data_IF_618268652193
#
_entry.id   IF_618268652193
#
_cell.length_a   1.000
_cell.length_b   1.000
_cell.length_c   1.000
_cell.angle_alpha   90.00
_cell.angle_beta   90.00
_cell.angle_gamma   90.00
#
_symmetry.space_group_name_H-M   'P 1'
#
loop_
_entity.id
_entity.type
_entity.pdbx_description
1 polymer ?
#
# COMPACT_ATOMS: atom_id res chain seq x y z
N UNK A 1 0.88 11.64 -16.53
CA UNK A 1 -0.69 10.96 -15.91
C UNK A 1 0.12 9.91 -15.26
N UNK A 2 -0.35 10.00 -13.41
CA UNK A 2 0.23 8.59 -12.92
C UNK A 2 0.17 7.41 -13.33
N UNK A 3 0.66 6.56 -13.69
CA UNK A 3 0.42 5.29 -13.95
C UNK A 3 -0.96 4.70 -13.34
N UNK A 4 -1.83 3.66 -14.10
CA UNK A 4 -2.85 2.65 -13.16
C UNK A 4 -2.31 2.07 -12.36
N UNK A 5 -3.06 1.77 -10.97
CA UNK A 5 -2.55 0.74 -10.15
C UNK A 5 -2.20 -0.90 -10.84
N UNK A 6 -3.47 -1.09 -11.90
CA UNK A 6 -3.35 -2.41 -13.18
C UNK A 6 -1.71 -1.92 -13.89
N UNK A 7 -1.07 -1.44 -14.05
CA UNK A 7 -0.25 -1.24 -14.91
C UNK A 7 1.19 -1.41 -14.10
N UNK A 8 0.93 -1.69 -12.23
CA UNK A 8 1.96 -1.77 -11.78
C UNK A 8 2.38 -3.64 -12.21
N UNK A 9 3.83 -3.83 -12.19
CA UNK A 9 4.11 -5.31 -12.30
C UNK A 9 3.51 -6.03 -10.33
N UNK A 10 3.35 -7.19 -10.79
CA UNK A 10 3.03 -8.13 -9.50
C UNK A 10 4.18 -8.58 -9.02
N UNK A 11 4.44 -8.11 -7.49
CA UNK A 11 5.26 -8.62 -6.96
C UNK A 11 4.73 -9.36 -6.05
N UNK A 12 5.47 -10.59 -6.26
CA UNK A 12 5.63 -12.03 -5.98
C UNK A 12 6.25 -12.79 -4.39
N UNK A 13 5.62 -12.70 -3.57
CA UNK A 13 6.57 -13.78 -2.33
C UNK A 13 7.72 -14.27 -2.90
N UNK A 14 8.46 -14.25 -1.83
CA UNK A 14 10.33 -14.85 -2.01
C UNK A 14 11.18 -14.80 -3.17
N UNK A 15 10.98 -13.27 -3.72
CA UNK A 15 11.52 -12.48 -4.96
C UNK A 15 12.37 -11.82 -3.97
N UNK A 16 13.14 -11.36 -5.42
CA UNK A 16 14.38 -10.12 -4.97
C UNK A 16 13.37 -8.72 -4.78
N UNK A 17 12.08 -8.42 -5.71
CA UNK A 17 11.78 -7.50 -6.08
C UNK A 17 10.64 -7.10 -5.02
N UNK A 18 10.44 -8.33 -3.99
CA UNK A 18 10.01 -8.57 -2.92
C UNK A 18 10.10 -8.03 -1.96
N UNK A 19 11.80 -7.93 -1.77
CA UNK A 19 12.63 -7.86 -0.75
C UNK A 19 13.06 -6.42 -0.63
N UNK A 20 13.17 -5.89 -2.17
CA UNK A 20 13.34 -4.83 -2.32
C UNK A 20 11.97 -3.63 -2.05
N UNK A 21 10.69 -4.16 -2.19
CA UNK A 21 9.73 -3.34 -1.77
C UNK A 21 9.86 -3.33 -0.50
N UNK A 22 9.93 -4.28 0.43
CA UNK A 22 9.84 -4.83 1.67
C UNK A 22 10.61 -3.23 2.28
N UNK A 23 12.23 -2.78 1.77
CA UNK A 23 12.95 -2.68 1.79
C UNK A 23 12.76 -0.61 1.58
N UNK A 24 11.87 -1.02 0.88
CA UNK A 24 11.53 0.52 0.76
C UNK A 24 10.49 0.96 1.27
N UNK A 25 9.62 -0.01 1.71
CA UNK A 25 8.50 0.45 2.89
C UNK A 25 9.20 0.99 4.21
N UNK A 26 9.70 -0.21 4.58
CA UNK A 26 11.05 0.33 5.64
C UNK A 26 11.70 1.12 5.59
N UNK A 27 12.01 2.00 4.60
CA UNK A 27 12.90 3.39 4.47
C UNK A 27 11.91 4.19 4.93
N UNK A 28 11.08 4.72 4.09
CA UNK A 28 9.74 5.50 4.05
C UNK A 28 9.82 6.04 2.92
N UNK A 29 9.35 7.17 2.93
CA UNK A 29 9.12 7.77 1.13
C UNK A 29 7.58 7.50 0.95
N UNK A 30 7.24 8.16 -0.30
CA UNK A 30 6.32 7.71 -1.29
C UNK A 30 5.90 6.20 -1.79
N UNK A 31 5.77 5.17 -1.52
CA UNK A 31 5.76 4.01 -2.22
C UNK A 31 4.34 3.53 -2.93
N UNK A 32 4.93 2.38 -3.99
CA UNK A 32 3.11 1.93 -4.45
C UNK A 32 3.81 0.57 -5.35
N UNK A 33 3.46 -0.24 -4.64
CA UNK A 33 3.65 -1.63 -5.49
C UNK A 33 2.11 -2.53 -5.61
N UNK A 34 2.74 -3.39 -5.96
CA UNK A 34 1.15 -4.51 -6.57
C UNK A 34 1.40 -6.29 -6.40
N UNK A 35 0.94 -6.72 -5.86
CA UNK A 35 0.92 -8.01 -5.48
C UNK A 35 -0.32 -8.79 -5.99
N UNK A 36 -0.51 -10.41 -5.46
CA UNK A 36 -1.63 -11.27 -6.96
C UNK A 36 -2.82 -10.91 -5.45
N UNK A 37 -2.20 -11.01 -3.75
CA UNK A 37 -3.68 -11.27 -3.17
C UNK A 37 -3.82 -10.38 -2.29
N UNK A 38 -5.07 -10.07 -1.63
CA UNK A 38 -5.20 -9.23 -0.03
C UNK A 38 -4.19 -9.82 1.10
N UNK A 39 -3.98 -10.77 1.16
CA UNK A 39 -3.06 -11.52 1.90
C UNK A 39 -1.61 -11.32 2.15
N UNK A 40 -0.77 -11.28 0.34
CA UNK A 40 0.22 -10.38 0.42
C UNK A 40 0.10 -9.21 0.46
N UNK A 41 -0.41 -8.44 0.11
CA UNK A 41 -0.49 -6.86 0.39
C UNK A 41 -0.57 -6.90 1.98
N UNK A 42 -0.71 -7.33 2.64
CA UNK A 42 -0.96 -7.71 4.28
C UNK A 42 0.69 -8.24 5.03
N UNK A 43 0.85 -9.17 4.36
CA UNK A 43 2.23 -10.23 4.83
C UNK A 43 3.11 -8.86 4.52
N UNK A 44 3.52 -8.16 3.43
CA UNK A 44 4.28 -7.61 2.71
C UNK A 44 4.54 -5.97 3.88
N UNK A 45 2.93 -5.79 3.81
CA UNK A 45 3.15 -4.47 4.82
C UNK A 45 3.92 -4.89 6.61
N UNK A 46 3.15 -6.32 6.84
CA UNK A 46 3.61 -6.44 8.26
C UNK A 46 5.12 -6.91 8.41
N UNK A 47 5.57 -7.92 6.93
CA UNK A 47 7.18 -7.64 6.96
C UNK A 47 7.73 -6.50 6.93
N UNK A 48 7.41 -5.02 6.73
CA UNK A 48 8.01 -4.09 6.80
C UNK A 48 7.85 -3.24 7.68
N UNK A 49 6.65 -3.09 8.28
CA UNK A 49 5.98 -2.14 9.61
C UNK A 49 5.08 -3.30 10.31
N UNK A 50 5.92 -4.12 11.25
CA UNK A 50 5.59 -5.10 12.35
C UNK A 50 4.67 -4.65 13.16
N UNK A 51 3.30 -4.76 13.68
CA UNK A 51 2.81 -4.23 14.20
C UNK A 51 2.05 -2.97 13.93
N UNK A 52 2.00 -2.68 12.43
CA UNK A 52 1.40 -1.48 12.63
C UNK A 52 -0.17 -1.64 12.19
N UNK A 53 -0.91 -0.74 13.32
CA UNK A 53 -2.53 -0.71 13.48
C UNK A 53 -3.61 -0.67 11.91
N UNK A 54 -3.99 -1.40 12.29
CA UNK A 54 -5.35 -1.23 11.12
C UNK A 54 -6.49 -0.57 11.56
N UNK A 55 -6.46 0.72 10.56
CA UNK A 55 -7.61 2.14 10.83
C UNK A 55 -9.22 1.21 10.17
N UNK A 56 -10.50 1.79 10.61
CA UNK A 56 -11.35 1.82 9.47
C UNK A 56 -11.32 2.35 8.20
N UNK A 57 -11.82 1.75 7.39
CA UNK A 57 -11.79 2.60 6.24
C UNK A 57 -11.97 3.96 5.87
N UNK A 58 -11.41 4.70 5.07
CA UNK A 58 -11.87 6.11 5.43
C UNK A 58 -12.08 6.79 6.69
N UNK A 59 -11.03 6.47 7.57
CA UNK A 59 -11.50 7.05 8.58
C UNK A 59 -10.67 8.31 8.92
N UNK A 60 -11.80 9.75 9.17
CA UNK A 60 -11.81 10.58 9.56
C UNK A 60 -11.39 11.57 10.62
N UNK A 61 -10.62 10.51 11.42
CA UNK A 61 -9.93 10.69 12.64
C UNK A 61 -8.23 10.88 11.99
N UNK A 62 -7.59 11.58 12.31
CA UNK A 62 -6.16 12.11 11.71
C UNK A 62 -5.39 11.10 12.46
N UNK A 63 -4.31 10.38 12.54
CA UNK A 63 -3.47 9.47 12.33
C UNK A 63 -2.09 9.30 11.75
N UNK A 64 -1.13 9.01 13.24
CA UNK A 64 0.50 9.26 12.38
C UNK A 64 1.09 7.90 11.77
N UNK A 65 0.05 6.92 12.50
CA UNK A 65 0.83 5.40 12.30
C UNK A 65 -0.49 4.55 11.83
N UNK A 66 -0.19 3.73 10.64
CA UNK A 66 -1.73 2.97 10.51
C UNK A 66 -1.82 2.78 9.16
N UNK A 67 -2.77 1.75 8.70
CA UNK A 67 -3.06 1.48 7.67
C UNK A 67 -4.52 0.86 7.65
N UNK A 68 -5.05 1.09 6.11
CA UNK A 68 -6.66 0.85 5.89
C UNK A 68 -6.42 0.22 4.83
N UNK A 69 -7.82 -0.84 4.39
CA UNK A 69 -8.14 -1.50 3.55
C UNK A 69 -9.19 -0.98 2.40
N UNK A 70 -8.77 -0.12 1.38
CA UNK A 70 -9.66 0.79 0.13
C UNK A 70 -10.09 -0.11 -0.72
N UNK A 71 -11.53 -0.13 -1.33
CA UNK A 71 -11.95 -0.78 -2.52
C UNK A 71 -11.10 -0.48 -3.51
N UNK A 72 -11.58 -0.51 -5.16
CA UNK A 72 -10.98 -0.22 -5.93
C UNK A 72 -11.61 1.37 -6.47
N UNK A 73 -11.11 2.39 -6.18
CA UNK A 73 -11.47 3.98 -6.14
C UNK A 73 -11.51 4.45 -7.75
N UNK A 74 -11.51 3.71 -8.82
CA UNK A 74 -11.73 4.07 -10.44
C UNK A 74 -12.82 5.12 -10.74
N UNK A 75 -13.77 4.76 -9.83
CA UNK A 75 -15.37 5.56 -10.00
C UNK A 75 -14.81 6.61 -9.15
N UNK A 76 -13.90 7.08 -8.24
CA UNK A 76 -13.75 8.48 -7.67
C UNK A 76 -13.20 9.31 -8.44
N UNK A 77 -13.93 10.70 -7.76
CA UNK A 77 -12.87 12.13 -8.72
C UNK A 77 -11.68 12.12 -8.17
N UNK A 78 -10.83 11.56 -6.63
CA UNK A 78 -10.11 11.93 -6.47
C UNK A 78 -8.83 11.20 -6.44
N UNK A 79 -9.27 9.95 -7.27
CA UNK A 79 -7.48 8.88 -6.93
C UNK A 79 -8.35 7.55 -8.05
N UNK A 80 -9.03 8.46 -9.64
CA UNK A 80 -9.28 6.64 -10.15
C UNK A 80 -8.27 6.43 -10.71
N UNK A 81 -7.09 6.81 -10.55
CA UNK A 81 -5.80 5.85 -10.90
C UNK A 81 -6.01 4.48 -9.85
N UNK A 82 -6.40 4.94 -8.62
CA UNK A 82 -6.48 3.61 -7.48
C UNK A 82 -7.25 2.65 -8.55
N UNK A 83 -7.42 2.38 -9.38
CA UNK A 83 -8.11 1.45 -10.14
C UNK A 83 -7.97 -0.04 -9.44
N UNK A 84 -7.60 -0.62 -8.90
CA UNK A 84 -7.73 -1.67 -7.84
C UNK A 84 -7.52 -1.82 -6.41
N UNK A 85 -8.36 -2.73 -5.76
CA UNK A 85 -8.47 -2.64 -4.03
C UNK A 85 -6.95 -2.79 -3.85
N UNK A 86 -7.11 -1.88 -2.67
CA UNK A 86 -5.50 -1.96 -2.02
C UNK A 86 -5.45 -1.55 -0.12
N UNK A 87 -4.25 -1.56 0.09
CA UNK A 87 -3.95 -1.03 1.75
C UNK A 87 -3.24 0.31 1.28
N UNK A 88 -4.18 1.11 1.94
CA UNK A 88 -3.36 2.69 1.91
C UNK A 88 -2.68 2.78 3.41
N UNK A 89 -1.06 2.85 3.39
CA UNK A 89 -0.84 2.76 4.71
C UNK A 89 0.32 3.97 4.87
N UNK A 90 0.27 4.70 6.52
CA UNK A 90 1.34 5.58 6.95
C UNK A 90 1.46 5.74 8.24
N UNK A 91 2.90 5.98 8.17
CA UNK A 91 3.69 5.85 9.27
C UNK A 91 4.55 7.01 9.51
N UNK A 92 4.28 8.09 10.20
CA UNK A 92 4.72 9.41 10.70
C UNK A 92 5.35 9.85 12.10
N UNK A 93 5.20 7.96 12.93
CA UNK A 93 5.65 8.06 14.26
C UNK A 93 6.96 8.38 14.16
N UNK A 94 8.42 8.46 13.76
CA UNK A 94 9.46 8.56 13.63
C UNK A 94 9.84 10.09 12.93
N UNK A 95 8.69 10.63 12.83
CA UNK A 95 9.16 12.05 11.96
C UNK A 95 9.25 12.13 10.44
N UNK A 96 9.37 13.48 9.95
CA UNK A 96 9.39 13.27 8.10
C UNK A 96 10.46 12.86 7.54
N UNK A 97 11.43 12.62 8.05
CA UNK A 97 12.77 12.35 7.80
C UNK A 97 12.30 10.65 7.25
N UNK A 98 12.22 9.83 8.46
CA UNK A 98 11.89 8.55 8.36
C UNK A 98 11.13 7.54 7.94
N UNK A 99 9.85 8.71 8.02
CA UNK A 99 8.35 8.43 7.88
C UNK A 99 7.90 7.77 6.37
N UNK A 100 6.64 7.68 6.60
CA UNK A 100 6.09 7.39 5.15
C UNK A 100 5.01 7.18 4.74
N UNK A 101 4.24 7.05 3.37
CA UNK A 101 3.02 6.41 3.16
C UNK A 101 3.03 6.10 1.49
N UNK A 102 1.89 5.18 1.77
CA UNK A 102 2.02 3.98 0.31
C UNK A 102 1.15 3.63 0.34
N UNK A 103 0.68 2.81 -1.28
CA UNK A 103 -0.51 1.79 -1.41
C UNK A 103 0.31 0.67 -1.39
N UNK A 104 -0.25 -0.44 -1.31
CA UNK A 104 -0.11 -1.65 -2.03
C UNK A 104 -1.56 -2.59 -2.47
N UNK A 105 -1.16 -2.44 -3.96
CA UNK A 105 -2.64 -2.92 -4.61
C UNK A 105 -2.70 -4.49 -4.73
N UNK A 106 -3.84 -5.01 -4.98
CA UNK A 106 -3.63 -6.47 -4.72
C UNK A 106 -5.02 -6.72 -5.65
N UNK A 107 -4.68 -7.59 -6.61
CA UNK A 107 -5.99 -8.68 -7.49
C UNK A 107 -5.31 -8.30 -8.99
N UNK A 108 -6.04 -9.29 -9.90
CA UNK A 108 -5.74 -9.20 -11.31
C UNK A 108 -6.98 -8.33 -12.11
N UNK A 109 -6.20 -7.80 -13.15
CA UNK A 109 -7.46 -6.84 -13.98
C UNK A 109 -8.92 -7.75 -14.46
N UNK A 110 -8.94 -8.86 -13.98
CA UNK A 110 -9.94 -9.78 -14.23
C UNK A 110 -10.77 -10.05 -13.17
N UNK A 111 -11.77 -9.80 -12.30
CA UNK A 111 -12.32 -9.66 -11.81
C UNK A 111 -13.78 -8.89 -12.03
#
# INVERSE_FOLDING_TARGET
MPANATDLPIVSANTSAWNQAVSAIKTGGKTNFRVASSDDAEAMLQQAKPGIELKPTYTGCPYKKGYEHHPNEAGTVNAPQNNLPHIKWKDWGAGKKAGGAGHIFYGDQND
#
